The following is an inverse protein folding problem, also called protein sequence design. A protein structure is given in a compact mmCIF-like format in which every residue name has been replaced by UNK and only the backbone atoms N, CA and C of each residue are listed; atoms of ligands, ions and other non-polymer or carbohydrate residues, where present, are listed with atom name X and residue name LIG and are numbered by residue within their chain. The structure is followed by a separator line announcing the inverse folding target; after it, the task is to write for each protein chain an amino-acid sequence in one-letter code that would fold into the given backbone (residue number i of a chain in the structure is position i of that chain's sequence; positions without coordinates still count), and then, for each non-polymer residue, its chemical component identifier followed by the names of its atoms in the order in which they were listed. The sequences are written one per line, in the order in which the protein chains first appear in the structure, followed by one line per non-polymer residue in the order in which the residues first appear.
data_IF_958508277847
#
_entry.id   IF_958508277847
#
_cell.length_a   1.000
_cell.length_b   1.000
_cell.length_c   1.000
_cell.angle_alpha   90.00
_cell.angle_beta   90.00
_cell.angle_gamma   90.00
#
_symmetry.space_group_name_H-M   'P 1'
#
loop_
_entity.id
_entity.type
_entity.pdbx_description
1 polymer ?
#
# COMPACT_ATOMS: atom_id res chain seq x y z
N UNK A 1 -28.77 4.53 38.32
CA UNK A 1 -28.35 5.70 37.04
C UNK A 1 -27.43 5.70 36.79
N UNK A 2 -26.40 4.98 36.46
CA UNK A 2 -24.72 5.29 36.24
C UNK A 2 -24.39 5.78 35.11
N UNK A 3 -24.20 7.05 35.25
CA UNK A 3 -23.78 7.79 33.42
C UNK A 3 -22.06 7.31 33.23
N UNK A 4 -21.80 7.29 32.23
CA UNK A 4 -20.92 6.39 31.45
C UNK A 4 -20.02 8.04 31.58
N UNK A 5 -19.54 8.74 32.27
CA UNK A 5 -18.75 9.92 32.13
C UNK A 5 -17.42 9.76 31.80
N UNK A 6 -17.04 8.60 32.36
CA UNK A 6 -15.84 8.07 32.04
C UNK A 6 -15.37 7.70 30.27
N UNK A 7 -16.18 7.75 29.27
CA UNK A 7 -15.86 7.72 28.22
C UNK A 7 -15.58 8.71 27.28
N UNK A 8 -15.99 9.86 28.27
CA UNK A 8 -15.91 11.34 27.89
C UNK A 8 -14.46 12.42 28.06
N UNK A 9 -13.97 11.77 29.11
CA UNK A 9 -12.75 12.40 29.64
C UNK A 9 -11.08 11.42 29.01
N UNK A 10 -11.94 10.77 28.43
CA UNK A 10 -10.42 10.27 27.27
C UNK A 10 -10.55 11.48 26.24
N UNK A 11 -9.69 12.89 26.53
CA UNK A 11 -9.60 13.33 26.02
C UNK A 11 -8.92 13.13 24.49
N UNK A 12 -9.23 13.13 23.33
CA UNK A 12 -8.14 13.04 22.14
C UNK A 12 -7.34 14.04 21.93
N UNK A 13 -6.01 13.36 22.74
CA UNK A 13 -4.90 13.91 22.33
C UNK A 13 -4.83 14.30 20.81
N UNK A 14 -4.82 14.98 20.85
CA UNK A 14 -4.93 15.73 19.23
C UNK A 14 -3.18 15.17 18.79
N UNK A 15 -3.17 14.30 17.71
CA UNK A 15 -2.09 14.03 17.29
C UNK A 15 -0.67 14.92 16.92
N UNK A 16 -1.01 15.70 16.71
CA UNK A 16 0.09 16.81 16.94
C UNK A 16 0.46 17.64 17.55
N UNK A 17 -0.18 18.08 19.28
CA UNK A 17 -0.12 17.60 20.22
C UNK A 17 1.02 16.91 20.32
N UNK A 18 0.48 15.41 20.58
CA UNK A 18 1.20 14.00 21.05
C UNK A 18 2.33 14.06 20.23
N UNK A 19 2.81 14.22 19.19
CA UNK A 19 4.10 14.44 18.00
C UNK A 19 4.79 15.49 18.19
N UNK A 20 4.67 16.38 18.89
CA UNK A 20 5.20 18.03 19.16
C UNK A 20 5.81 17.13 20.64
N UNK A 21 5.24 17.14 21.50
CA UNK A 21 5.25 16.84 22.62
C UNK A 21 6.26 15.48 23.20
N UNK A 22 6.22 14.72 22.01
CA UNK A 22 7.41 13.61 22.00
C UNK A 22 8.88 13.91 21.33
N UNK A 23 8.96 14.98 20.02
CA UNK A 23 9.66 15.16 19.70
C UNK A 23 10.13 14.76 18.56
N UNK A 24 8.87 13.70 18.17
CA UNK A 24 9.33 12.89 16.56
C UNK A 24 7.92 12.74 16.12
N UNK A 25 8.08 12.31 14.81
CA UNK A 25 7.09 11.87 13.66
C UNK A 25 7.24 9.90 13.45
N UNK A 26 6.98 9.48 14.10
CA UNK A 26 7.02 7.98 13.39
C UNK A 26 5.90 7.59 12.30
N UNK A 27 6.74 7.46 11.38
CA UNK A 27 6.10 6.97 10.31
C UNK A 27 6.43 5.31 9.76
N UNK A 28 4.89 4.75 9.69
CA UNK A 28 5.03 3.21 9.09
C UNK A 28 5.20 2.88 7.30
N UNK A 29 6.12 2.37 7.15
CA UNK A 29 6.35 2.48 5.41
C UNK A 29 6.83 0.67 5.21
N UNK A 30 6.83 0.47 4.21
CA UNK A 30 6.72 -1.14 3.49
C UNK A 30 8.36 -0.85 2.89
N UNK A 31 9.36 -1.86 2.50
CA UNK A 31 10.88 -1.60 1.45
C UNK A 31 10.05 -1.75 0.15
N UNK A 32 10.40 -0.30 -0.57
CA UNK A 32 10.16 -0.38 -1.96
C UNK A 32 11.45 0.31 -2.57
N UNK A 33 11.19 -0.03 -3.55
CA UNK A 33 12.53 0.85 -4.50
C UNK A 33 12.30 2.15 -5.22
N UNK A 34 10.96 2.74 -4.59
CA UNK A 34 10.63 3.85 -4.79
C UNK A 34 10.03 4.62 -3.99
N UNK A 35 9.47 3.76 -3.06
CA UNK A 35 9.08 4.90 -1.90
C UNK A 35 9.47 4.94 -0.91
N UNK A 36 10.09 3.79 -0.61
CA UNK A 36 11.03 3.82 0.76
C UNK A 36 12.19 2.72 0.69
N UNK A 37 13.29 2.92 0.18
CA UNK A 37 14.45 2.13 0.69
C UNK A 37 15.95 2.50 1.23
N UNK A 38 16.60 1.93 1.73
CA UNK A 38 17.73 2.09 2.00
C UNK A 38 18.93 1.89 0.78
N UNK A 39 19.54 3.03 0.08
CA UNK A 39 20.57 2.95 -0.37
C UNK A 39 21.98 3.46 0.06
N UNK A 40 23.07 3.25 -0.72
CA UNK A 40 24.35 3.72 -0.49
C UNK A 40 24.69 5.08 0.53
N UNK A 41 23.55 5.76 -0.20
CA UNK A 41 23.64 7.40 0.79
C UNK A 41 22.48 7.10 1.78
N UNK A 42 22.08 6.47 2.27
CA UNK A 42 20.89 5.91 3.76
C UNK A 42 19.52 5.97 2.84
N UNK A 43 18.92 6.47 3.65
CA UNK A 43 17.33 5.85 3.54
C UNK A 43 17.16 7.20 2.40
N UNK A 44 15.86 6.64 1.42
CA UNK A 44 15.35 7.30 -0.11
C UNK A 44 14.25 6.78 -0.47
N UNK A 45 13.57 7.37 -1.26
CA UNK A 45 12.48 7.09 -1.76
C UNK A 45 11.56 8.27 -1.52
N UNK A 46 10.34 8.39 -2.33
CA UNK A 46 9.30 9.19 -2.71
C UNK A 46 8.75 9.49 -0.96
N UNK A 47 8.32 8.41 -0.64
CA UNK A 47 7.51 9.04 0.95
C UNK A 47 8.52 9.50 2.03
N UNK A 48 9.64 8.65 1.83
CA UNK A 48 10.46 9.35 3.06
C UNK A 48 10.95 10.44 2.29
N UNK A 49 10.99 11.18 1.36
CA UNK A 49 11.34 12.22 1.51
C UNK A 49 9.88 13.38 2.03
N UNK A 50 9.04 12.80 1.12
CA UNK A 50 7.47 13.56 1.76
C UNK A 50 7.59 13.78 3.33
N UNK A 51 7.82 12.32 4.31
CA UNK A 51 7.84 12.27 5.65
C UNK A 51 8.76 13.61 5.90
N UNK A 52 10.06 12.90 5.57
CA UNK A 52 10.98 14.18 6.07
C UNK A 52 10.73 15.31 6.17
N UNK A 53 9.92 15.71 5.13
CA UNK A 53 9.40 17.56 4.63
C UNK A 53 8.59 17.71 5.76
N UNK A 54 7.84 16.76 6.26
CA UNK A 54 6.54 17.27 7.02
C UNK A 54 7.44 16.93 8.59
N UNK A 55 8.33 16.17 8.74
CA UNK A 55 8.50 16.00 9.70
C UNK A 55 9.69 17.95 10.36
N UNK A 56 10.27 17.54 9.28
CA UNK A 56 11.11 18.97 9.45
C UNK A 56 10.07 20.63 9.73
N UNK A 57 8.61 20.59 8.89
CA UNK A 57 7.97 21.70 8.84
C UNK A 57 7.37 21.14 10.23
N UNK A 58 6.67 20.15 10.54
CA UNK A 58 6.68 20.06 12.14
C UNK A 58 7.66 20.35 13.23
N UNK A 59 9.09 20.55 12.86
CA UNK A 59 10.17 21.47 14.17
C UNK A 59 10.41 19.71 14.81
N UNK A 60 10.46 18.54 13.88
CA UNK A 60 10.35 17.17 15.13
C UNK A 60 11.35 15.76 14.01
N UNK A 61 11.90 15.20 15.03
CA UNK A 61 12.84 13.82 14.47
C UNK A 61 11.98 12.88 13.96
N UNK A 62 12.00 12.57 12.28
CA UNK A 62 11.53 11.71 11.57
C UNK A 62 12.10 10.16 12.38
N UNK A 63 11.22 9.75 12.47
CA UNK A 63 11.52 7.92 12.22
C UNK A 63 10.83 7.03 11.97
N UNK A 64 11.43 6.34 10.75
CA UNK A 64 10.92 5.45 10.25
C UNK A 64 10.74 3.77 10.87
N UNK A 65 9.33 3.19 10.90
CA UNK A 65 9.37 1.71 11.45
C UNK A 65 8.85 1.16 9.95
N UNK A 66 9.71 0.51 9.20
CA UNK A 66 9.50 -0.86 8.04
C UNK A 66 8.88 -2.14 8.94
N UNK A 67 7.65 -2.21 8.17
CA UNK A 67 6.93 -3.53 8.31
C UNK A 67 6.60 -4.23 7.08
N UNK A 68 6.60 -5.31 7.09
CA UNK A 68 6.49 -6.85 6.18
C UNK A 68 5.03 -6.79 5.17
N UNK A 69 4.03 -5.82 5.48
CA UNK A 69 2.73 -5.60 5.06
C UNK A 69 1.57 -4.61 5.49
N UNK A 70 1.28 -4.34 4.07
CA UNK A 70 -0.08 -3.68 4.93
C UNK A 70 -1.24 -3.85 6.50
N UNK A 71 -1.73 -5.54 6.20
CA UNK A 71 -1.99 -5.53 7.50
C UNK A 71 -1.08 -5.10 8.64
N UNK A 72 -0.11 -5.74 8.80
CA UNK A 72 0.46 -5.30 9.92
C UNK A 72 0.55 -3.81 10.05
N UNK A 73 0.66 -2.93 8.50
CA UNK A 73 1.29 -1.49 8.99
C UNK A 73 -0.28 -0.87 9.75
N UNK A 74 -1.48 -1.03 9.11
CA UNK A 74 -2.88 -0.72 9.75
C UNK A 74 -2.87 -1.09 10.91
N UNK A 75 -2.46 -2.46 11.52
CA UNK A 75 -2.47 -2.67 12.66
C UNK A 75 -1.34 -1.70 14.08
N UNK A 76 -0.43 -1.24 13.69
CA UNK A 76 0.46 -0.79 14.37
C UNK A 76 -0.14 0.95 14.32
N UNK A 77 -0.70 1.15 13.26
CA UNK A 77 -1.41 2.61 12.96
C UNK A 77 -2.88 2.53 13.89
N UNK A 78 -4.15 1.61 14.03
CA UNK A 78 -4.80 1.17 14.75
C UNK A 78 -4.54 1.18 16.68
N UNK A 79 -3.32 1.15 16.82
CA UNK A 79 -2.68 0.89 17.75
C UNK A 79 -2.04 1.99 18.92
N UNK A 80 -1.66 2.99 17.74
CA UNK A 80 -0.88 4.32 18.00
C UNK A 80 0.69 3.96 18.00
N UNK A 81 0.77 3.37 17.43
CA UNK A 81 2.78 3.12 17.53
C UNK A 81 2.98 3.25 16.26
N UNK A 82 2.43 4.05 15.18
CA UNK A 82 2.64 5.11 14.35
C UNK A 82 2.32 6.10 14.10
N UNK A 83 2.65 7.26 13.96
CA UNK A 83 1.47 8.63 13.52
C UNK A 83 0.84 8.39 12.03
N UNK A 84 1.70 7.80 11.26
CA UNK A 84 1.44 7.81 9.40
C UNK A 84 1.52 6.62 8.96
N UNK A 85 0.93 5.95 8.32
CA UNK A 85 1.02 5.05 7.22
C UNK A 85 1.33 5.74 6.06
N UNK A 86 2.60 5.65 5.24
CA UNK A 86 3.28 6.15 4.32
C UNK A 86 3.84 4.72 3.41
N UNK A 87 3.02 3.98 2.38
CA UNK A 87 3.56 2.40 1.48
C UNK A 87 2.65 2.37 0.49
N UNK A 88 2.49 3.37 -0.11
CA UNK A 88 1.99 3.50 -1.64
C UNK A 88 0.55 3.16 -1.67
N UNK A 89 -0.26 3.26 -0.61
CA UNK A 89 -1.55 2.75 -0.05
C UNK A 89 -2.44 3.95 -0.92
N UNK A 90 -3.25 2.69 -1.82
CA UNK A 90 -4.44 3.67 -2.95
C UNK A 90 -5.54 3.73 -2.00
N UNK A 91 -6.45 5.07 -2.53
CA UNK A 91 -7.16 4.97 -1.88
C UNK A 91 -8.52 4.44 -1.61
N UNK A 92 -8.94 3.90 -0.27
CA UNK A 92 -10.33 3.05 -0.42
C UNK A 92 -11.41 3.97 0.33
N UNK A 93 -12.60 3.76 0.32
CA UNK A 93 -13.36 4.61 0.68
C UNK A 93 -13.79 3.81 2.78
N UNK A 94 -13.26 2.73 2.61
CA UNK A 94 -13.28 1.64 3.97
C UNK A 94 -12.16 2.15 5.00
N UNK A 95 -11.13 2.69 4.46
CA UNK A 95 -10.16 2.96 5.27
C UNK A 95 -10.33 4.22 5.93
N UNK A 96 -11.08 5.35 5.00
CA UNK A 96 -11.76 6.81 5.19
C UNK A 96 -12.34 6.63 6.59
N UNK A 97 -13.44 5.52 6.61
CA UNK A 97 -14.27 5.06 7.94
C UNK A 97 -13.87 5.44 9.45
N UNK A 98 -12.52 5.01 8.93
CA UNK A 98 -11.22 4.06 9.87
C UNK A 98 -10.35 5.83 10.47
N UNK A 99 -9.47 5.66 9.24
CA UNK A 99 -8.67 6.71 8.94
C UNK A 99 -8.64 7.96 8.22
N UNK A 100 -7.71 8.76 9.27
CA UNK A 100 -7.76 9.97 8.48
C UNK A 100 -6.73 10.12 7.33
N UNK A 101 -7.43 10.31 5.88
CA UNK A 101 -6.70 9.99 4.93
C UNK A 101 -5.73 11.41 4.73
N UNK A 102 -4.39 11.46 4.09
CA UNK A 102 -3.63 12.53 3.50
C UNK A 102 -4.31 12.96 2.09
N UNK A 103 -3.66 13.94 2.00
CA UNK A 103 -3.60 14.74 0.62
C UNK A 103 -3.49 13.83 -0.64
N UNK A 104 -3.92 13.24 -1.60
CA UNK A 104 -3.49 12.83 -2.68
C UNK A 104 -1.90 13.28 -3.11
N UNK A 105 -1.18 12.80 -3.46
CA UNK A 105 0.39 13.15 -4.25
C UNK A 105 0.36 12.44 -5.67
N UNK A 106 -0.25 11.44 -5.37
CA UNK A 106 -0.03 10.67 -7.17
C UNK A 106 -1.57 10.15 -7.40
N UNK A 107 -1.63 9.43 -8.67
CA UNK A 107 -2.19 8.31 -8.95
C UNK A 107 -2.21 7.34 -9.61
N UNK A 108 -2.38 5.89 -8.69
CA UNK A 108 -2.41 4.88 -9.27
C UNK A 108 -3.59 3.79 -9.92
N UNK A 109 -3.01 2.92 -10.83
CA UNK A 109 -4.37 1.71 -11.19
C UNK A 109 -4.00 0.82 -11.27
N UNK A 110 -4.59 0.01 -11.07
CA UNK A 110 -4.54 -1.57 -10.91
C UNK A 110 -4.64 -1.60 -12.67
N UNK A 111 -2.90 -2.76 -13.42
CA UNK A 111 -2.60 -2.95 -14.30
C UNK A 111 -2.62 -4.35 -14.31
N UNK A 112 -3.20 -4.79 -15.65
CA UNK A 112 -2.71 -6.36 -16.04
C UNK A 112 -1.61 -6.31 -16.74
N UNK A 113 -0.32 -7.27 -15.59
CA UNK A 113 0.90 -6.78 -17.11
C UNK A 113 1.05 -8.39 -17.59
N UNK A 114 1.33 -8.43 -18.80
CA UNK A 114 1.70 -10.01 -19.48
C UNK A 114 3.02 -9.85 -20.09
N UNK A 115 3.48 -10.67 -20.76
CA UNK A 115 4.84 -10.46 -21.60
C UNK A 115 4.68 -9.44 -22.73
N UNK A 116 6.15 -8.53 -22.75
CA UNK A 116 5.54 -7.94 -24.34
C UNK A 116 6.21 -9.20 -25.50
N UNK A 117 4.96 -8.87 -26.36
CA UNK A 117 4.76 -9.57 -27.56
C UNK A 117 4.00 -10.76 -28.04
N UNK A 118 3.48 -10.84 -26.15
CA UNK A 118 2.00 -11.63 -26.02
C UNK A 118 0.80 -10.83 -26.94
N UNK A 119 0.00 -11.19 -27.12
CA UNK A 119 -1.89 -10.72 -27.32
C UNK A 119 -1.86 -9.77 -26.69
N UNK A 120 -2.27 -8.53 -26.44
CA UNK A 120 -2.66 -7.59 -25.69
C UNK A 120 -4.34 -7.78 -25.36
N UNK A 121 -4.51 -8.18 -23.93
CA UNK A 121 -6.34 -8.25 -23.61
C UNK A 121 -6.62 -6.64 -23.58
N UNK A 122 -7.67 -7.15 -24.39
CA UNK A 122 -8.67 -5.42 -24.15
C UNK A 122 -9.10 -4.92 -23.06
N UNK A 123 -9.86 -6.18 -22.46
CA UNK A 123 -10.69 -6.24 -21.23
C UNK A 123 -9.96 -7.65 -20.26
N UNK A 124 -10.92 -7.96 -19.29
CA UNK A 124 -10.49 -8.95 -18.31
C UNK A 124 -10.97 -10.39 -19.72
N UNK A 125 -12.26 -9.62 -20.23
CA UNK A 125 -13.23 -11.03 -20.48
C UNK A 125 -12.51 -11.98 -21.86
N UNK A 126 -11.07 -11.42 -22.26
CA UNK A 126 -10.54 -11.78 -23.06
C UNK A 126 -9.06 -12.52 -22.70
N UNK A 127 -8.81 -12.37 -21.08
CA UNK A 127 -8.40 -13.06 -20.27
C UNK A 127 -8.99 -14.40 -20.30
N UNK A 128 -8.20 -15.77 -20.55
CA UNK A 128 -8.33 -16.92 -20.85
C UNK A 128 -7.13 -17.57 -20.08
N UNK A 129 -6.38 -17.50 -19.35
CA UNK A 129 -5.61 -17.95 -18.10
C UNK A 129 -5.77 -17.22 -16.78
N UNK A 130 -4.58 -17.52 -16.11
CA UNK A 130 -5.03 -17.45 -15.18
C UNK A 130 -4.11 -16.43 -14.73
N UNK A 131 -5.01 -15.36 -13.87
CA UNK A 131 -4.18 -14.12 -12.95
C UNK A 131 -3.55 -14.58 -12.10
N UNK A 132 -2.52 -15.17 -11.65
CA UNK A 132 -1.21 -14.64 -10.39
C UNK A 132 -1.44 -13.91 -9.80
N UNK A 133 -1.83 -12.97 -8.38
CA UNK A 133 -1.53 -12.02 -7.55
C UNK A 133 -0.68 -12.04 -6.58
N UNK A 134 0.18 -11.38 -6.04
CA UNK A 134 0.36 -11.33 -4.37
C UNK A 134 0.16 -9.42 -3.69
N UNK A 135 -1.08 -9.56 -3.24
CA UNK A 135 -2.05 -8.76 -2.99
C UNK A 135 -2.34 -8.58 -1.58
N UNK A 136 -2.88 -7.73 -1.02
CA UNK A 136 -3.65 -7.70 -0.13
C UNK A 136 -5.41 -7.98 -0.22
N UNK A 137 -6.01 -7.73 0.51
CA UNK A 137 -7.84 -8.26 0.73
C UNK A 137 -8.15 -6.77 -0.56
N UNK A 138 -7.76 -5.78 -0.82
CA UNK A 138 -8.59 -5.43 -2.13
C UNK A 138 -8.17 -5.68 -2.92
N UNK A 139 -7.61 -6.02 -3.84
CA UNK A 139 -7.25 -6.37 -5.22
C UNK A 139 -8.21 -7.76 -4.67
N UNK A 140 -7.80 -8.73 -3.98
CA UNK A 140 -8.76 -10.01 -3.88
C UNK A 140 -10.46 -9.70 -4.07
N UNK A 141 -10.84 -8.38 -3.11
CA UNK A 141 -12.52 -8.58 -3.03
C UNK A 141 -12.57 -7.54 -4.59
N UNK A 142 -11.83 -6.86 -5.24
CA UNK A 142 -12.29 -6.65 -6.50
C UNK A 142 -12.03 -7.49 -7.61
N UNK A 143 -11.29 -8.92 -7.78
CA UNK A 143 -11.03 -9.68 -8.70
C UNK A 143 -12.36 -10.80 -8.37
N UNK A 144 -12.41 -11.00 -7.04
CA UNK A 144 -14.13 -11.38 -6.56
C UNK A 144 -15.33 -11.15 -6.94
N UNK A 145 -15.26 -9.85 -7.35
CA UNK A 145 -16.55 -8.83 -7.85
C UNK A 145 -16.70 -8.98 -9.37
N UNK A 146 -15.24 -8.61 -9.93
CA UNK A 146 -15.26 -8.95 -11.24
C UNK A 146 -15.69 -10.69 -11.45
N UNK A 147 -15.05 -11.65 -11.01
CA UNK A 147 -15.04 -12.67 -10.99
C UNK A 147 -16.77 -13.36 -10.81
N UNK A 148 -17.74 -12.55 -10.20
CA UNK A 148 -19.18 -13.00 -10.22
C UNK A 148 -19.90 -12.64 -11.16
N UNK A 149 -19.12 -11.48 -12.13
CA UNK A 149 -19.88 -10.73 -13.14
C UNK A 149 -19.21 -11.55 -13.93
N UNK A 150 -18.35 -12.48 -14.15
CA UNK A 150 -17.15 -12.98 -15.17
C UNK A 150 -16.87 -14.48 -14.73
N UNK A 151 -17.75 -15.48 -14.85
CA UNK A 151 -17.71 -16.95 -13.30
C UNK A 151 -16.25 -17.72 -14.66
N UNK A 152 -15.70 -17.30 -15.82
CA UNK A 152 -14.90 -17.52 -16.92
C UNK A 152 -13.16 -17.19 -15.93
N UNK A 153 -13.21 -16.25 -15.37
CA UNK A 153 -12.36 -15.17 -15.26
C UNK A 153 -11.38 -16.14 -14.32
N UNK A 154 -10.52 -16.60 -14.29
CA UNK A 154 -9.42 -17.26 -13.17
C UNK A 154 -8.48 -16.88 -12.51
N UNK A 155 -8.31 -16.72 -11.59
CA UNK A 155 -7.16 -15.95 -10.18
C UNK A 155 -6.70 -16.88 -9.32
N UNK A 156 -5.68 -16.54 -8.17
CA UNK A 156 -5.33 -16.88 -7.12
C UNK A 156 -4.06 -16.11 -6.54
N UNK A 157 -4.45 -16.21 -5.49
CA UNK A 157 -3.30 -15.17 -4.67
C UNK A 157 -2.23 -15.88 -4.05
N UNK A 158 -1.01 -16.09 -4.60
CA UNK A 158 -0.08 -16.09 -4.22
C UNK A 158 0.88 -15.46 -2.91
N UNK A 159 0.69 -15.22 -1.46
CA UNK A 159 1.34 -14.69 -0.84
C UNK A 159 2.73 -14.87 -0.36
N UNK A 160 3.44 -15.87 -1.22
CA UNK A 160 4.57 -16.73 -0.72
C UNK A 160 5.65 -15.80 -1.55
N UNK A 161 5.05 -15.57 -3.11
CA UNK A 161 5.84 -14.84 -3.70
C UNK A 161 5.55 -12.88 -3.52
N UNK A 162 6.32 -12.12 -3.51
CA UNK A 162 6.13 -10.61 -3.61
C UNK A 162 6.23 -10.13 -5.36
N UNK A 163 5.09 -8.91 -5.15
CA UNK A 163 5.15 -8.24 -6.39
C UNK A 163 5.61 -8.07 -7.49
N UNK A 164 7.45 -7.95 -6.85
CA UNK A 164 8.23 -8.20 -8.01
C UNK A 164 8.74 -9.56 -8.44
N UNK A 165 8.65 -10.16 -7.50
CA UNK A 165 9.00 -11.46 -8.29
C UNK A 165 7.92 -12.22 -9.38
N UNK A 166 6.61 -11.80 -9.21
CA UNK A 166 5.70 -12.11 -10.45
C UNK A 166 5.91 -11.04 -11.81
N UNK A 167 6.28 -9.65 -11.17
CA UNK A 167 6.74 -8.86 -12.38
C UNK A 167 7.41 -10.02 -13.44
N UNK A 168 8.81 -10.53 -12.66
CA UNK A 168 9.96 -11.09 -13.18
C UNK A 168 9.38 -12.19 -13.84
N UNK A 169 8.47 -13.09 -13.34
CA UNK A 169 7.72 -14.67 -13.42
C UNK A 169 7.43 -14.41 -15.02
N UNK A 170 6.07 -13.04 -14.87
CA UNK A 170 5.77 -12.60 -16.52
C UNK A 170 6.76 -12.10 -17.11
N UNK A 171 7.93 -11.44 -17.37
CA UNK A 171 8.95 -11.19 -17.90
C UNK A 171 9.51 -12.48 -18.76
N UNK A 172 9.73 -13.19 -17.87
CA UNK A 172 10.63 -14.54 -18.06
C UNK A 172 9.15 -15.45 -19.03
N UNK A 173 8.11 -14.89 -18.87
CA UNK A 173 6.92 -16.62 -19.21
C UNK A 173 6.39 -17.32 -18.99
N UNK A 174 6.81 -17.61 -17.20
CA UNK A 174 6.51 -18.45 -16.38
C UNK A 174 5.23 -18.41 -15.73
N UNK A 175 4.77 -17.16 -15.65
CA UNK A 175 2.97 -17.01 -15.88
C UNK A 175 2.28 -15.70 -16.03
N UNK A 176 1.07 -16.48 -17.14
CA UNK A 176 0.97 -15.13 -18.13
C UNK A 176 0.53 -13.88 -17.60
N UNK A 177 -0.44 -13.88 -16.57
CA UNK A 177 -0.56 -12.36 -15.54
C UNK A 177 -0.42 -12.43 -14.83
N UNK A 178 0.16 -11.32 -14.09
CA UNK A 178 -0.05 -10.94 -12.86
C UNK A 178 -0.87 -9.39 -12.99
N UNK A 179 -1.26 -8.80 -11.78
CA UNK A 179 -2.08 -7.60 -11.22
C UNK A 179 -0.91 -6.63 -10.69
N UNK A 180 -0.44 -5.13 -11.26
CA UNK A 180 -0.16 -4.32 -10.37
C UNK A 180 -0.57 -3.27 -10.16
N UNK A 181 0.06 -2.24 -9.59
CA UNK A 181 -0.31 -0.79 -9.69
C UNK A 181 0.38 -0.40 -10.68
N UNK A 182 -0.24 0.77 -11.39
CA UNK A 182 0.55 1.47 -12.53
C UNK A 182 2.06 1.73 -12.22
N UNK A 183 2.41 2.12 -11.09
CA UNK A 183 3.61 2.86 -10.73
C UNK A 183 4.70 1.80 -10.81
N UNK A 184 3.95 0.98 -9.71
CA UNK A 184 5.13 -0.73 -9.49
C UNK A 184 5.48 -1.55 -11.13
N UNK A 185 4.25 -1.30 -11.61
CA UNK A 185 4.34 -1.83 -13.16
C UNK A 185 5.64 -0.85 -13.94
N UNK A 186 5.40 0.14 -13.94
CA UNK A 186 6.60 1.02 -14.75
C UNK A 186 8.15 0.74 -14.13
N UNK A 187 8.14 0.61 -13.22
CA UNK A 187 9.37 0.78 -12.29
C UNK A 187 10.43 -0.97 -12.77
N UNK A 188 9.37 -2.04 -12.95
CA UNK A 188 10.23 -3.06 -13.43
C UNK A 188 9.84 -3.45 -14.95
N UNK A 189 9.75 -2.34 -15.68
CA UNK A 189 9.77 -2.43 -17.26
C UNK A 189 11.01 -2.14 -18.41
N UNK A 190 11.76 -1.16 -17.23
CA UNK A 190 12.82 -0.46 -18.21
C UNK A 190 14.28 -1.19 -17.76
#
# INVERSE_FOLDING_TARGET
MVFPWQKIMQSEQNPYTTIKNRGSLIVGTINNPIYYFIGNEGESGLEYELAKNFADYLGVRLQIKTLENNDQLFNELENNNIDIAAANLLFQPQRAEKFQLGPSYTSASWQLVYKKGENRPKDLAQVQQEIIISAGEDLEKLLSLAQKKRPALKWQNNKQLTQEELLIQVAEGKIPYTIANSIDAVSYTH
#
